data_IF_048655845732
#
_entry.id   IF_048655845732
#
_cell.length_a   1.000
_cell.length_b   1.000
_cell.length_c   1.000
_cell.angle_alpha   90.00
_cell.angle_beta   90.00
_cell.angle_gamma   90.00
#
_symmetry.space_group_name_H-M   'P 1'
#
loop_
_entity.id
_entity.type
_entity.pdbx_description
1 polymer ?
#
# COMPACT_ATOMS: atom_id res chain seq x y z
N UNK A 1 -4.67 -21.52 0.08
CA UNK A 1 -3.38 -20.99 0.54
C UNK A 1 -3.14 -19.73 0.46
N UNK A 2 -2.28 -18.84 1.68
CA UNK A 2 -1.71 -18.26 2.11
C UNK A 2 -0.65 -18.00 1.24
N UNK A 3 -0.29 -17.23 0.21
CA UNK A 3 0.55 -17.02 -0.53
C UNK A 3 2.43 -17.19 0.08
N UNK A 4 2.76 -17.61 -0.14
CA UNK A 4 4.57 -17.42 0.17
C UNK A 4 5.35 -16.31 -0.32
N UNK A 5 4.65 -15.59 -1.56
CA UNK A 5 5.47 -14.57 -2.18
C UNK A 5 5.84 -13.34 -1.41
N UNK A 6 6.95 -13.21 -1.66
CA UNK A 6 6.88 -11.64 -0.87
C UNK A 6 6.22 -10.60 -1.31
N UNK A 7 5.82 -9.61 0.08
CA UNK A 7 4.80 -8.64 -0.32
C UNK A 7 5.76 -7.80 0.33
N UNK A 8 5.94 -6.30 -0.78
CA UNK A 8 6.04 -4.96 -0.28
C UNK A 8 5.48 -4.12 0.15
N UNK A 9 5.36 -3.23 1.29
CA UNK A 9 4.74 -1.84 1.99
C UNK A 9 5.84 -0.95 1.68
N UNK A 10 5.20 0.06 1.01
CA UNK A 10 6.24 1.50 0.66
C UNK A 10 5.72 2.27 1.35
N UNK A 11 5.76 2.96 2.14
CA UNK A 11 5.59 3.49 3.82
C UNK A 11 5.27 3.16 5.05
N UNK A 12 5.48 3.76 6.06
CA UNK A 12 5.64 3.15 7.30
C UNK A 12 5.12 4.55 8.12
N UNK A 13 3.73 4.78 7.23
CA UNK A 13 3.07 5.96 8.28
C UNK A 13 1.99 4.73 8.70
N UNK A 14 0.78 5.55 9.18
CA UNK A 14 -0.40 5.11 10.02
C UNK A 14 -0.95 3.52 8.90
N UNK A 15 -1.08 3.68 8.01
CA UNK A 15 -1.87 2.88 6.76
C UNK A 15 -0.90 1.60 6.84
N UNK A 16 0.26 2.08 5.96
CA UNK A 16 1.37 1.15 6.09
C UNK A 16 1.57 0.12 7.09
N UNK A 17 1.58 0.27 8.43
CA UNK A 17 2.20 -0.14 9.38
C UNK A 17 0.43 -0.89 9.91
N UNK A 18 -0.16 -0.44 9.92
CA UNK A 18 -1.58 -1.26 9.80
C UNK A 18 -1.96 -2.86 8.85
N UNK A 19 -1.32 -2.08 7.76
CA UNK A 19 -1.77 -3.23 6.78
C UNK A 19 -0.28 -4.32 6.93
N UNK A 20 0.86 -4.05 6.87
CA UNK A 20 2.04 -4.51 7.27
C UNK A 20 1.76 -5.81 8.71
N UNK A 21 0.88 -4.92 9.73
CA UNK A 21 0.67 -5.74 10.97
C UNK A 21 -0.59 -6.92 10.47
N UNK A 22 -1.64 -6.45 9.80
CA UNK A 22 -2.81 -7.51 9.74
C UNK A 22 -2.57 -8.43 8.34
N UNK A 23 -1.09 -8.21 7.63
CA UNK A 23 -1.05 -9.03 6.76
C UNK A 23 -0.04 -10.18 7.30
N UNK A 24 0.28 -9.71 8.21
CA UNK A 24 1.35 -11.00 9.42
C UNK A 24 0.50 -12.14 10.27
N UNK A 25 -0.71 -11.11 10.68
CA UNK A 25 -1.55 -12.05 11.51
C UNK A 25 -2.45 -13.14 10.91
N UNK A 26 -2.82 -12.73 9.53
CA UNK A 26 -3.49 -13.05 8.84
C UNK A 26 -2.48 -15.03 7.98
N UNK A 27 -1.25 -14.03 8.31
CA UNK A 27 -0.61 -15.37 7.94
C UNK A 27 0.31 -15.48 6.83
N UNK A 28 0.38 -14.01 6.22
CA UNK A 28 1.37 -13.88 5.66
C UNK A 28 2.87 -13.72 6.05
N UNK A 29 3.91 -14.46 5.81
CA UNK A 29 5.06 -14.34 6.57
C UNK A 29 6.42 -13.97 5.38
N UNK A 30 5.94 -13.26 4.78
CA UNK A 30 7.19 -12.74 3.82
C UNK A 30 6.86 -11.25 3.36
N UNK A 31 6.53 -10.29 3.96
CA UNK A 31 5.84 -9.36 4.17
C UNK A 31 7.35 -8.41 4.87
N UNK A 32 7.40 -7.00 3.78
CA UNK A 32 8.40 -6.36 4.36
C UNK A 32 8.26 -4.77 4.00
N UNK A 33 8.52 -3.54 4.88
CA UNK A 33 8.07 -2.21 5.03
C UNK A 33 9.22 -1.65 4.55
N UNK A 34 9.53 -0.82 3.53
CA UNK A 34 10.37 0.37 3.41
C UNK A 34 10.11 1.47 3.86
N UNK A 35 10.92 2.34 4.43
CA UNK A 35 10.36 3.79 4.30
C UNK A 35 11.53 5.05 4.11
N UNK A 36 11.60 5.81 3.43
CA UNK A 36 12.48 6.84 3.19
C UNK A 36 13.19 7.57 4.36
N UNK A 37 12.05 7.32 5.48
CA UNK A 37 12.73 8.06 6.64
C UNK A 37 13.54 6.79 7.60
N UNK A 38 14.27 7.43 8.48
CA UNK A 38 15.24 6.36 9.03
C UNK A 38 14.60 6.16 10.58
N UNK A 39 13.26 7.17 10.76
CA UNK A 39 12.67 6.48 11.80
C UNK A 39 11.50 6.41 11.73
N UNK A 40 10.23 5.37 12.52
CA UNK A 40 8.70 5.98 12.63
C UNK A 40 8.52 7.09 13.61
N UNK A 41 7.78 7.98 13.38
CA UNK A 41 6.88 8.84 14.40
C UNK A 41 6.74 8.27 15.79
N UNK A 42 7.29 9.02 16.44
CA UNK A 42 7.14 8.20 18.01
C UNK A 42 5.68 8.83 18.30
N UNK A 43 4.75 8.15 19.37
CA UNK A 43 3.48 8.41 19.74
C UNK A 43 3.03 6.80 19.36
N UNK A 44 1.58 6.91 18.84
CA UNK A 44 0.43 6.11 18.77
C UNK A 44 0.96 5.15 17.60
N UNK A 45 2.21 5.33 17.18
CA UNK A 45 2.34 4.30 15.60
C UNK A 45 3.57 3.31 16.33
N UNK A 46 4.10 3.63 17.25
CA UNK A 46 5.34 2.96 18.10
C UNK A 46 4.77 1.24 18.38
N UNK A 47 3.52 1.27 18.87
CA UNK A 47 2.97 0.40 19.52
C UNK A 47 3.25 -0.61 18.23
N UNK A 48 1.85 -0.30 17.10
CA UNK A 48 1.53 -0.74 15.65
C UNK A 48 3.18 -1.16 15.17
N UNK A 49 3.98 -0.21 15.22
CA UNK A 49 5.19 -0.75 14.35
C UNK A 49 5.82 -1.75 15.07
N UNK A 50 6.24 -1.70 16.63
CA UNK A 50 6.79 -2.91 17.75
C UNK A 50 5.79 -4.42 17.36
N UNK A 51 3.90 -4.13 17.29
CA UNK A 51 3.76 -4.97 17.25
C UNK A 51 3.73 -6.03 15.79
N UNK A 52 3.70 -5.30 14.51
CA UNK A 52 4.05 -5.49 13.13
C UNK A 52 5.98 -6.37 13.38
N UNK A 53 6.89 -5.82 13.93
CA UNK A 53 7.93 -6.27 14.01
C UNK A 53 8.01 -7.89 14.80
N UNK A 54 6.89 -7.55 16.16
CA UNK A 54 6.81 -8.95 16.73
C UNK A 54 6.12 -10.60 16.04
N UNK A 55 4.86 -9.51 14.91
CA UNK A 55 4.20 -10.65 14.39
C UNK A 55 5.47 -11.16 12.84
N UNK A 56 6.70 -11.14 12.96
CA UNK A 56 7.68 -11.32 11.79
C UNK A 56 7.34 -9.98 10.85
N UNK A 57 6.89 -8.84 10.49
CA UNK A 57 7.23 -8.09 9.89
C UNK A 57 8.74 -7.53 9.57
N UNK A 58 9.64 -7.28 8.56
CA UNK A 58 10.79 -7.04 8.27
C UNK A 58 11.03 -5.66 8.34
N UNK A 59 11.22 -4.73 8.22
CA UNK A 59 11.21 -2.85 8.27
C UNK A 59 12.68 -2.46 7.40
N UNK A 60 12.50 -1.85 6.41
CA UNK A 60 14.04 -1.12 5.97
C UNK A 60 13.39 0.15 5.82
N UNK A 61 14.41 0.90 6.82
CA UNK A 61 13.96 2.41 7.46
C UNK A 61 15.27 3.57 6.34
N UNK A 62 15.28 4.20 6.36
CA UNK A 62 16.16 5.01 5.59
C UNK A 62 16.59 4.43 3.51
N UNK A 63 15.43 3.90 3.44
CA UNK A 63 15.36 3.53 2.23
C UNK A 63 14.71 4.22 1.08
N UNK A 64 15.26 4.99 0.29
CA UNK A 64 15.04 5.60 -1.10
C UNK A 64 14.41 4.56 -2.15
N UNK A 65 13.14 4.54 -2.35
CA UNK A 65 12.69 4.15 -3.38
C UNK A 65 12.43 4.60 -4.96
N UNK A 66 13.44 4.35 -5.64
CA UNK A 66 13.20 5.09 -7.13
C UNK A 66 11.98 4.58 -7.90
N UNK A 67 11.63 3.03 -8.53
CA UNK A 67 10.98 2.53 -9.19
C UNK A 67 10.57 1.20 -8.55
N UNK A 68 9.67 1.28 -9.18
CA UNK A 68 8.69 -0.18 -9.17
C UNK A 68 8.70 -0.95 -10.77
N UNK A 69 9.47 -2.13 -10.83
CA UNK A 69 9.66 -2.79 -11.69
C UNK A 69 8.29 -3.82 -11.79
N UNK A 70 8.42 -4.17 -13.28
CA UNK A 70 7.47 -5.22 -13.98
C UNK A 70 8.10 -6.01 -15.11
N UNK A 71 7.64 -7.37 -14.71
CA UNK A 71 7.40 -8.35 -16.04
C UNK A 71 5.99 -7.81 -16.88
N UNK A 72 6.62 -8.57 -18.11
CA UNK A 72 5.55 -8.62 -18.92
C UNK A 72 4.66 -10.02 -18.83
N UNK A 73 3.19 -9.57 -19.12
CA UNK A 73 2.32 -10.86 -18.76
C UNK A 73 1.77 -11.34 -20.06
N UNK A 74 0.90 -12.48 -20.71
CA UNK A 74 0.21 -12.15 -21.28
C UNK A 74 -1.14 -11.59 -21.72
N UNK A 75 -1.66 -11.32 -20.57
CA UNK A 75 -2.78 -10.31 -20.21
C UNK A 75 -1.89 -8.74 -20.03
N UNK A 76 -0.84 -8.26 -19.37
CA UNK A 76 -0.54 -7.03 -19.61
C UNK A 76 0.84 -7.17 -18.28
N UNK A 77 1.36 -6.67 -17.22
CA UNK A 77 2.11 -6.56 -16.52
C UNK A 77 2.35 -7.37 -15.10
N UNK A 78 3.08 -7.49 -14.27
CA UNK A 78 2.87 -8.02 -13.08
C UNK A 78 4.38 -7.49 -12.59
N UNK A 79 4.46 -6.68 -11.00
CA UNK A 79 5.08 -6.18 -10.59
C UNK A 79 5.95 -7.57 -10.51
N UNK A 80 7.54 -7.21 -10.23
CA UNK A 80 8.63 -8.15 -9.97
C UNK A 80 8.98 -7.32 -9.11
N UNK A 81 9.51 -6.17 -8.59
CA UNK A 81 9.86 -5.69 -7.21
C UNK A 81 10.19 -3.85 -7.33
N UNK A 82 11.10 -3.58 -6.53
CA UNK A 82 11.56 -2.42 -6.23
C UNK A 82 12.88 -2.16 -6.53
N UNK A 83 12.87 -1.00 -7.52
CA UNK A 83 14.60 -0.54 -7.44
C UNK A 83 14.84 0.35 -6.35
N UNK A 84 16.00 0.56 -5.54
CA UNK A 84 16.25 1.88 -4.09
C UNK A 84 17.17 2.81 -5.54
N UNK A 85 17.01 3.65 -5.04
CA UNK A 85 18.01 4.82 -5.46
C UNK A 85 19.53 4.40 -5.16
N UNK A 86 20.08 3.64 -4.18
CA UNK A 86 21.41 3.27 -4.31
C UNK A 86 21.89 1.46 -4.86
N UNK A 87 20.44 1.57 -5.93
CA UNK A 87 21.25 0.31 -6.91
C UNK A 87 20.46 -1.12 -6.08
N UNK A 88 19.70 -1.28 -5.34
CA UNK A 88 19.66 -2.39 -4.46
C UNK A 88 18.40 -2.44 -4.98
N UNK A 89 17.76 -3.74 -5.72
CA UNK A 89 16.65 -4.47 -6.26
C UNK A 89 16.05 -5.26 -5.21
N UNK A 90 14.73 -5.22 -4.68
CA UNK A 90 14.47 -6.68 -3.99
C UNK A 90 12.92 -6.94 -4.42
N UNK A 91 12.91 -7.84 -4.53
CA UNK A 91 12.09 -8.81 -5.63
C UNK A 91 10.81 -8.91 -5.04
N UNK A 92 9.24 -8.67 -5.75
CA UNK A 92 8.33 -8.72 -5.26
C UNK A 92 6.74 -8.75 -5.64
N UNK A 93 6.40 -9.75 -5.78
CA UNK A 93 4.58 -10.09 -6.90
C UNK A 93 3.80 -9.44 -6.52
N UNK A 94 3.67 -8.56 -5.49
CA UNK A 94 2.79 -7.64 -5.05
C UNK A 94 3.51 -6.34 -4.00
N UNK A 95 3.05 -5.25 -4.34
CA UNK A 95 3.60 -3.95 -4.01
C UNK A 95 2.28 -3.19 -3.38
N UNK A 96 2.58 -2.66 -2.19
CA UNK A 96 1.16 -2.09 -1.59
C UNK A 96 1.90 -0.63 -1.64
N UNK A 97 1.89 0.45 -1.92
CA UNK A 97 2.00 2.07 -2.10
C UNK A 97 0.91 3.00 -1.02
N UNK A 98 1.65 3.09 0.24
CA UNK A 98 1.13 4.64 0.80
C UNK A 98 1.30 6.10 0.34
N UNK A 99 -0.07 6.26 -0.55
CA UNK A 99 0.50 7.41 -1.05
C UNK A 99 0.34 8.51 -0.46
N UNK A 100 1.31 9.27 0.17
CA UNK A 100 1.69 10.13 0.94
C UNK A 100 2.66 10.89 1.67
N UNK A 101 3.74 9.82 1.43
CA UNK A 101 5.35 10.59 1.82
C UNK A 101 5.15 11.84 1.51
N UNK A 102 6.38 12.81 1.46
CA UNK A 102 6.64 14.23 1.68
C UNK A 102 7.64 13.90 0.05
N UNK A 103 7.02 15.13 -0.74
CA UNK A 103 7.98 15.17 -1.97
C UNK A 103 8.86 16.01 -1.23
N UNK A 104 9.95 14.64 -0.97
CA UNK A 104 11.27 14.90 -1.24
C UNK A 104 11.97 15.35 -2.69
N UNK A 105 12.09 16.96 -2.67
CA UNK A 105 11.87 17.65 -4.12
C UNK A 105 12.40 16.60 -4.96
N UNK A 106 11.71 16.01 -6.17
CA UNK A 106 12.46 15.43 -7.13
C UNK A 106 12.27 16.23 -8.36
N UNK A 107 12.91 17.69 -8.02
CA UNK A 107 13.96 18.16 -9.13
C UNK A 107 15.01 18.15 -9.70
N UNK A 108 14.92 16.68 -10.23
CA UNK A 108 16.32 15.95 -10.79
C UNK A 108 15.44 14.44 -11.60
N UNK A 109 15.02 15.24 -12.84
CA UNK A 109 14.92 14.44 -14.53
C UNK A 109 16.44 14.22 -14.32
N UNK A 110 17.08 13.09 -13.90
CA UNK A 110 18.25 12.70 -14.76
C UNK A 110 17.68 11.76 -15.83
N UNK A 111 17.87 11.56 -16.76
CA UNK A 111 17.65 11.52 -17.92
C UNK A 111 17.96 9.55 -17.94
N UNK A 112 16.96 8.86 -17.13
CA UNK A 112 17.16 7.75 -17.03
C UNK A 112 16.17 7.38 -18.68
N UNK A 113 16.70 6.91 -19.68
CA UNK A 113 16.53 6.24 -20.60
C UNK A 113 15.14 5.25 -20.08
N UNK A 114 13.75 5.63 -20.93
CA UNK A 114 12.17 4.94 -20.10
C UNK A 114 12.62 3.84 -20.30
N UNK A 115 12.54 3.10 -19.11
CA UNK A 115 12.50 0.99 -19.46
C UNK A 115 10.69 1.44 -19.47
N UNK A 116 10.20 1.01 -20.48
CA UNK A 116 8.95 0.78 -20.25
C UNK A 116 7.86 -0.42 -19.12
N UNK A 117 9.23 -1.24 -18.48
CA UNK A 117 8.78 -1.81 -17.22
C UNK A 117 9.49 -1.54 -16.01
N UNK A 118 9.88 0.02 -15.63
CA UNK A 118 10.43 0.62 -14.71
C UNK A 118 9.81 1.81 -14.18
N UNK A 119 8.68 1.78 -13.91
CA UNK A 119 8.01 3.06 -13.42
C UNK A 119 8.47 3.63 -11.86
N UNK A 120 8.72 4.96 -12.49
CA UNK A 120 9.26 5.90 -10.92
C UNK A 120 7.97 5.47 -10.07
N UNK A 121 8.39 5.81 -8.57
CA UNK A 121 7.76 5.85 -7.67
C UNK A 121 6.68 7.10 -7.62
N UNK A 122 7.66 8.20 -8.17
CA UNK A 122 6.92 9.44 -8.38
C UNK A 122 5.04 9.53 -8.98
N UNK A 123 5.50 7.88 -10.01
CA UNK A 123 3.96 8.21 -10.65
C UNK A 123 2.79 7.59 -10.16
N UNK A 124 3.01 6.95 -9.05
CA UNK A 124 2.13 6.18 -7.67
C UNK A 124 1.73 7.26 -6.66
N UNK A 125 2.14 8.40 -6.04
CA UNK A 125 2.26 9.02 -4.93
C UNK A 125 1.76 10.48 -5.47
N UNK A 126 1.43 10.64 -6.86
CA UNK A 126 0.74 11.95 -7.47
C UNK A 126 -0.76 11.48 -7.76
N UNK A 127 -1.44 10.97 -7.17
CA UNK A 127 -2.84 10.33 -7.15
C UNK A 127 -3.72 11.20 -6.10
N UNK A 128 -5.30 11.07 -7.21
CA UNK A 128 -6.15 11.77 -6.16
C UNK A 128 -6.46 11.88 -4.97
N UNK A 129 -6.80 13.00 -4.12
CA UNK A 129 -6.85 12.17 -2.52
C UNK A 129 -7.47 11.83 -2.57
N UNK A 130 -8.64 11.23 -2.52
CA UNK A 130 -9.92 10.73 -2.35
C UNK A 130 -10.11 9.35 -2.30
N UNK A 131 -9.26 8.41 -2.93
CA UNK A 131 -9.56 6.94 -2.83
C UNK A 131 -8.85 6.45 -1.96
N UNK A 132 -9.25 5.28 -0.97
CA UNK A 132 -8.87 4.11 -0.13
C UNK A 132 -8.16 3.56 -0.16
N UNK A 133 -8.40 2.45 -1.22
CA UNK A 133 -7.92 1.18 -1.37
C UNK A 133 -8.38 1.23 -2.94
N UNK A 134 -6.68 0.96 -4.13
CA UNK A 134 -7.18 1.05 -5.08
C UNK A 134 -6.01 -0.05 -6.10
N UNK A 135 -6.23 -0.84 -7.01
CA UNK A 135 -5.29 -1.90 -7.61
C UNK A 135 -5.25 -0.79 -8.58
N UNK A 136 -4.15 -0.84 -9.10
CA UNK A 136 -3.43 0.03 -9.97
C UNK A 136 -4.25 -1.01 -11.38
N UNK A 137 -4.65 -0.12 -12.34
CA UNK A 137 -5.36 -1.03 -13.56
C UNK A 137 -4.21 -1.78 -14.26
N UNK A 138 -4.00 -2.41 -15.46
CA UNK A 138 -3.48 -2.83 -16.39
C UNK A 138 -2.36 -4.35 -15.39
N UNK A 139 -2.03 -4.02 -14.41
CA UNK A 139 -1.07 -4.89 -13.57
C UNK A 139 -1.07 -5.93 -12.96
N UNK A 140 -2.27 -6.67 -13.43
CA UNK A 140 -2.54 -8.30 -12.90
C UNK A 140 -2.69 -8.07 -11.45
N UNK A 141 -3.10 -7.08 -10.60
CA UNK A 141 -3.64 -6.88 -9.38
C UNK A 141 -2.40 -6.60 -8.05
N UNK A 142 -1.35 -6.86 -8.70
CA UNK A 142 0.18 -6.24 -8.71
C UNK A 142 0.50 -5.45 -7.50
N UNK A 143 -0.32 -4.36 -7.67
CA UNK A 143 -0.01 -3.20 -7.13
C UNK A 143 -0.88 -2.27 -6.34
N UNK A 144 -0.79 -1.90 -5.25
CA UNK A 144 -2.32 -1.88 -4.81
C UNK A 144 -1.56 -0.12 -4.39
N UNK A 145 -2.60 0.70 -4.45
CA UNK A 145 -2.62 1.83 -3.60
C UNK A 145 -3.70 2.62 -2.62
N UNK A 146 -2.56 2.80 -1.31
CA UNK A 146 -3.20 3.15 0.05
C UNK A 146 -3.00 4.57 0.22
N UNK A 147 -4.55 5.28 0.20
CA UNK A 147 -4.33 6.52 0.30
C UNK A 147 -4.10 7.19 2.30
N UNK A 148 -3.03 7.93 2.25
CA UNK A 148 -2.99 8.48 3.59
C UNK A 148 -4.07 9.52 4.24
N UNK A 149 -4.96 9.91 3.30
CA UNK A 149 -6.47 10.82 3.96
C UNK A 149 -6.94 9.85 4.43
N UNK A 150 -7.28 8.29 4.69
CA UNK A 150 -7.50 7.43 5.90
C UNK A 150 -7.53 8.06 7.35
N UNK A 151 -6.47 8.53 7.47
CA UNK A 151 -5.99 8.93 9.16
C UNK A 151 -7.20 10.21 9.04
N UNK A 152 -7.75 10.68 8.42
CA UNK A 152 -8.62 12.03 9.30
C UNK A 152 -10.15 11.38 9.70
N UNK A 153 -10.11 10.17 8.90
CA UNK A 153 -11.59 9.45 9.25
C UNK A 153 -11.62 8.27 10.52
N UNK A 154 -11.47 8.52 11.80
CA UNK A 154 -11.80 7.42 12.79
C UNK A 154 -11.48 6.27 12.84
N UNK A 155 -11.27 5.76 11.69
CA UNK A 155 -10.94 4.42 11.13
C UNK A 155 -9.62 3.39 10.73
N UNK A 156 -8.57 3.79 11.57
CA UNK A 156 -7.29 3.42 11.28
C UNK A 156 -7.12 1.08 11.51
N UNK A 157 -7.82 1.22 12.78
CA UNK A 157 -8.84 -0.10 12.49
C UNK A 157 -8.99 -1.12 11.27
N UNK A 158 -9.44 -0.04 10.65
CA UNK A 158 -10.66 -1.23 9.61
C UNK A 158 -9.58 -1.12 8.31
N UNK A 159 -8.35 -0.41 7.90
CA UNK A 159 -7.97 -0.39 6.86
C UNK A 159 -6.56 -1.63 6.53
N UNK A 160 -6.03 -2.25 7.54
CA UNK A 160 -5.71 -3.37 7.64
C UNK A 160 -6.40 -4.69 7.24
N UNK A 161 -7.91 -4.70 7.82
CA UNK A 161 -8.48 -5.97 7.44
C UNK A 161 -8.93 -5.40 5.83
N UNK A 162 -9.22 -4.04 5.68
CA UNK A 162 -9.85 -3.89 4.37
C UNK A 162 -9.20 -4.60 3.32
N UNK A 163 -7.47 -4.40 3.34
CA UNK A 163 -6.48 -4.66 2.32
C UNK A 163 -6.61 -6.15 2.01
N UNK A 164 -6.82 -6.81 3.59
CA UNK A 164 -7.02 -8.49 3.53
C UNK A 164 -7.61 -8.91 2.65
N UNK A 165 -9.01 -8.63 3.67
CA UNK A 165 -10.45 -9.20 2.67
C UNK A 165 -10.28 -8.79 1.13
N UNK A 166 -9.70 -7.83 0.86
CA UNK A 166 -9.65 -7.43 -0.98
C UNK A 166 -8.39 -8.12 -1.60
N UNK A 167 -7.70 -8.95 -0.93
CA UNK A 167 -6.63 -9.94 -1.21
C UNK A 167 -6.87 -11.46 -1.59
N UNK A 168 -8.19 -11.81 -0.05
CA UNK A 168 -9.10 -12.96 -0.49
C UNK A 168 -9.99 -12.87 -1.14
N UNK A 169 -10.77 -11.94 -1.47
CA UNK A 169 -11.91 -11.48 -2.19
C UNK A 169 -11.19 -11.69 -3.49
N UNK A 170 -10.01 -11.50 -4.55
CA UNK A 170 -9.37 -11.93 -5.44
C UNK A 170 -9.47 -12.89 -6.10
N UNK A 171 -9.91 -14.03 -5.19
CA UNK A 171 -10.07 -15.52 -5.84
C UNK A 171 -11.52 -15.52 -7.02
N UNK A 172 -12.42 -14.09 -6.54
CA UNK A 172 -12.91 -14.03 -8.01
C UNK A 172 -13.78 -12.54 -7.51
N UNK A 173 -13.48 -11.84 -8.30
CA UNK A 173 -14.30 -10.64 -8.75
C UNK A 173 -13.74 -9.26 -8.36
N UNK A 174 -13.42 -8.16 -8.94
CA UNK A 174 -12.78 -6.71 -8.97
C UNK A 174 -13.68 -6.05 -9.13
N UNK A 175 -13.71 -5.62 -7.38
CA UNK A 175 -14.71 -4.18 -7.45
C UNK A 175 -13.91 -3.10 -6.48
N UNK A 176 -14.11 -1.73 -7.08
CA UNK A 176 -13.23 -0.82 -5.99
C UNK A 176 -14.32 -0.85 -4.56
N UNK A 177 -13.56 -0.73 -3.64
CA UNK A 177 -14.65 -0.10 -1.98
C UNK A 177 -14.30 1.28 -2.14
N UNK A 178 -15.77 1.33 -2.98
CA UNK A 178 -16.22 3.29 -2.10
C UNK A 178 -17.07 3.19 -0.87
N UNK A 179 -16.56 3.49 0.34
CA UNK A 179 -17.41 3.89 1.96
C UNK A 179 -17.94 4.77 1.48
N UNK A 180 -19.86 4.96 1.55
CA UNK A 180 -20.79 5.49 1.15
C UNK A 180 -20.70 6.31 2.34
N UNK A 181 -20.56 7.67 2.40
CA UNK A 181 -20.62 8.95 3.56
C UNK A 181 -21.92 8.51 4.02
N UNK A 182 -21.68 8.36 5.42
CA UNK A 182 -23.30 8.27 6.16
C UNK A 182 -23.87 9.87 6.33
N UNK A 183 -24.33 10.07 5.30
CA UNK A 183 -24.62 11.53 5.99
C UNK A 183 -25.89 11.22 6.59
N UNK A 184 -25.66 11.69 8.07
CA UNK A 184 -26.89 11.31 9.45
C UNK A 184 -27.95 12.12 8.67
N UNK A 185 -28.88 11.42 8.42
CA UNK A 185 -30.24 12.58 8.92
C UNK A 185 -31.87 11.81 9.50
N UNK A 186 -31.56 12.21 10.82
CA UNK A 186 -33.17 11.76 11.67
C UNK A 186 -34.45 11.11 11.75
N UNK A 187 -34.20 9.90 12.30
CA UNK A 187 -35.19 9.03 12.33
C UNK A 187 -36.52 9.94 12.90
N UNK A 188 -37.39 9.58 11.87
CA UNK A 188 -39.09 10.34 12.70
C UNK A 188 -39.42 9.11 11.81
N UNK A 189 -40.38 8.15 12.27
CA UNK A 189 -41.16 7.25 12.00
C UNK A 189 -42.90 7.96 11.98
N UNK A 190 -43.33 8.04 10.67
CA UNK A 190 -44.44 8.09 10.40
C UNK A 190 -45.27 7.11 9.70
N UNK A 191 -45.76 6.50 9.81
CA UNK A 191 -47.02 5.84 9.53
C UNK A 191 -47.50 5.34 8.66
N UNK A 192 -47.59 4.15 7.48
CA UNK A 192 -49.01 4.34 7.41
C UNK A 192 -48.99 2.90 6.86
N UNK A 193 -49.73 1.77 7.05
CA UNK A 193 -51.65 1.13 6.66
C UNK A 193 -51.99 0.48 7.62
#
# INVERSE_FOLDING_TARGET
>A
MVSTDSIIVVGAGACGLSVALHLSLRGYTNVSVFAEDDYIPFGDLTNVYRAAQIAGVRFFLGQQIDQIVYVSTLTGKKSAGIRMRNAGFHPSSLIIVETGARDGDSSEIGQLHPDPLAIPLSCYTNTDPNFVVEYVPEVSSSVILLSKNLVQTSKMSLVGPLVVDLLETTGGQQTAVQVQKESGTSLQPLSRL
#
